data_IF_509406505164
#
_entry.id   IF_509406505164
#
_cell.length_a   1.000
_cell.length_b   1.000
_cell.length_c   1.000
_cell.angle_alpha   90.00
_cell.angle_beta   90.00
_cell.angle_gamma   90.00
#
_symmetry.space_group_name_H-M   'P 1'
#
loop_
_entity.id
_entity.type
_entity.pdbx_description
1 polymer ?
#
# COMPACT_ATOMS: atom_id res chain seq x y z
N UNK A 1 9.05 0.55 52.18
CA UNK A 1 8.86 -0.54 50.65
C UNK A 1 7.29 0.33 49.95
N UNK A 2 8.14 1.32 48.85
CA UNK A 2 6.85 2.32 48.40
C UNK A 2 6.19 0.75 47.12
N UNK A 3 4.85 0.59 47.16
CA UNK A 3 4.52 -0.68 45.81
C UNK A 3 4.30 0.51 44.65
N UNK A 4 5.01 -0.28 43.87
CA UNK A 4 4.85 0.47 42.36
C UNK A 4 3.52 -0.06 42.34
N UNK A 5 2.38 0.75 42.02
CA UNK A 5 1.35 0.39 41.48
C UNK A 5 1.51 0.08 39.97
N UNK A 6 1.77 -0.62 39.36
CA UNK A 6 2.23 -0.54 37.73
C UNK A 6 0.15 -0.87 37.27
N UNK A 7 0.16 0.26 37.03
CA UNK A 7 -1.24 0.40 36.00
C UNK A 7 -1.01 -0.69 35.12
N UNK A 8 -2.31 -1.33 35.84
CA UNK A 8 -2.66 -2.30 34.32
C UNK A 8 -3.21 -1.77 33.08
N UNK A 9 -2.71 -2.73 31.93
CA UNK A 9 -3.41 -2.13 30.92
C UNK A 9 -4.51 -1.99 30.58
N UNK A 10 -5.16 -1.29 29.96
CA UNK A 10 -6.84 -1.21 29.60
C UNK A 10 -7.05 -2.07 28.96
N UNK A 11 -8.49 -2.50 29.31
CA UNK A 11 -9.13 -4.02 28.58
C UNK A 11 -9.44 -3.12 27.22
N UNK A 12 -8.54 -3.77 26.09
CA UNK A 12 -8.80 -3.84 24.36
C UNK A 12 -9.76 -4.70 23.77
N UNK A 13 -10.48 -4.77 22.72
CA UNK A 13 -10.97 -5.25 22.10
C UNK A 13 -10.19 -5.86 20.60
N UNK A 14 -9.52 -4.56 20.04
CA UNK A 14 -8.75 -4.90 19.20
C UNK A 14 -7.32 -4.52 19.52
N UNK A 15 -6.02 -5.32 19.11
CA UNK A 15 -4.72 -4.41 19.00
C UNK A 15 -4.50 -4.00 17.46
N UNK A 16 -4.14 -2.47 17.46
CA UNK A 16 -3.52 -2.47 15.68
C UNK A 16 -1.83 -2.63 16.01
N UNK A 17 -1.57 -3.15 14.73
CA UNK A 17 -0.26 -2.91 14.23
C UNK A 17 0.29 -2.56 13.12
N UNK A 18 0.89 -1.62 12.57
CA UNK A 18 1.09 -1.06 11.50
C UNK A 18 2.17 -0.29 12.00
N UNK A 19 3.21 -0.38 10.77
CA UNK A 19 4.18 0.53 10.29
C UNK A 19 3.98 1.47 9.48
N UNK A 20 2.65 1.49 8.75
CA UNK A 20 2.39 2.20 7.67
C UNK A 20 1.71 3.73 8.17
N UNK A 21 2.55 4.77 8.25
CA UNK A 21 2.01 5.84 8.89
C UNK A 21 1.16 6.81 7.56
N UNK A 22 1.09 6.16 6.81
CA UNK A 22 -0.44 7.21 5.57
C UNK A 22 -1.51 5.87 6.03
N UNK A 23 -1.37 4.76 6.34
CA UNK A 23 -2.61 4.31 6.53
C UNK A 23 -3.08 4.39 8.31
N UNK A 24 -2.71 5.11 9.28
CA UNK A 24 -2.84 5.18 10.68
C UNK A 24 -3.67 5.82 10.32
N UNK A 25 -4.43 7.52 9.77
CA UNK A 25 -5.54 8.25 9.88
C UNK A 25 -6.45 7.04 9.67
N UNK A 26 -6.13 6.48 8.34
CA UNK A 26 -7.84 5.82 8.22
C UNK A 26 -8.12 4.35 8.75
N UNK A 27 -6.88 3.73 9.37
CA UNK A 27 -7.22 2.69 11.17
C UNK A 27 -7.36 3.49 12.03
N UNK A 28 -7.40 4.67 12.42
CA UNK A 28 -7.94 4.88 13.64
C UNK A 28 -9.45 5.39 13.41
N UNK A 29 -9.86 5.21 12.23
CA UNK A 29 -11.37 5.78 11.44
C UNK A 29 -11.80 4.46 11.85
N UNK A 30 -11.45 3.42 11.64
CA UNK A 30 -11.53 2.17 11.13
C UNK A 30 -12.34 1.78 12.85
N UNK A 31 -11.14 1.83 13.60
CA UNK A 31 -10.70 1.55 15.13
C UNK A 31 -11.63 2.54 16.09
N UNK A 32 -12.20 3.42 15.85
CA UNK A 32 -12.64 4.93 16.55
C UNK A 32 -13.92 4.08 17.70
N UNK A 33 -14.54 3.18 17.29
CA UNK A 33 -15.48 2.81 18.75
C UNK A 33 -15.52 1.42 19.32
N UNK A 34 -14.20 1.02 18.56
CA UNK A 34 -13.39 -0.11 20.20
C UNK A 34 -12.64 0.56 20.85
N UNK A 35 -12.02 -0.52 22.28
CA UNK A 35 -11.45 -0.32 22.81
C UNK A 35 -9.82 -0.82 22.07
N UNK A 36 -8.77 0.20 22.02
CA UNK A 36 -7.84 0.17 21.11
C UNK A 36 -6.46 -0.31 21.77
N UNK A 37 -5.78 -1.40 21.76
CA UNK A 37 -4.41 -1.23 22.28
C UNK A 37 -3.08 -0.80 20.99
N UNK A 38 -2.61 -0.14 20.90
CA UNK A 38 -1.68 0.53 19.57
C UNK A 38 -0.20 -0.44 19.89
N UNK A 39 0.33 -1.17 19.59
CA UNK A 39 1.42 -2.25 19.88
C UNK A 39 2.56 -1.06 19.45
N UNK A 40 2.58 -0.45 18.52
CA UNK A 40 4.05 0.19 17.91
C UNK A 40 4.60 1.50 18.88
N UNK A 41 3.85 1.92 20.08
CA UNK A 41 4.14 2.75 21.05
C UNK A 41 4.39 2.10 22.41
N UNK A 42 4.17 0.84 22.70
CA UNK A 42 4.21 0.48 24.03
C UNK A 42 5.89 0.39 24.75
N UNK A 43 6.00 1.48 25.41
CA UNK A 43 7.36 1.60 26.40
C UNK A 43 6.19 0.67 28.24
N UNK A 44 5.42 0.62 28.27
CA UNK A 44 5.07 -0.04 29.41
C UNK A 44 5.65 -0.96 30.13
N UNK A 45 6.18 -0.71 31.26
CA UNK A 45 6.55 -1.98 31.96
C UNK A 45 6.14 -2.97 32.05
N UNK A 46 6.64 -4.16 31.82
CA UNK A 46 6.51 -5.63 32.45
C UNK A 46 6.03 -5.99 33.89
N UNK A 47 4.65 -6.38 33.81
CA UNK A 47 4.55 -7.36 35.53
C UNK A 47 5.14 -8.09 35.72
N UNK A 48 4.87 -8.78 37.00
CA UNK A 48 5.56 -10.48 37.25
C UNK A 48 5.05 -11.62 36.96
N UNK A 49 3.34 -11.29 36.18
CA UNK A 49 3.02 -12.47 35.59
C UNK A 49 3.35 -12.31 34.02
N UNK A 50 3.63 -11.29 33.47
CA UNK A 50 4.12 -10.71 31.92
C UNK A 50 5.11 -11.05 32.32
N UNK A 51 6.41 -11.00 33.26
CA UNK A 51 7.81 -11.34 33.18
C UNK A 51 7.49 -13.19 33.04
N UNK A 52 6.79 -14.09 33.56
CA UNK A 52 7.12 -15.32 33.71
C UNK A 52 6.08 -16.05 32.53
N UNK A 53 5.63 -15.17 32.08
CA UNK A 53 4.66 -15.39 30.38
C UNK A 53 5.68 -15.40 29.23
N UNK A 54 6.45 -13.95 29.51
CA UNK A 54 7.69 -13.84 28.56
C UNK A 54 8.53 -14.77 28.41
N UNK A 55 9.25 -15.40 30.15
CA UNK A 55 10.40 -16.20 30.21
C UNK A 55 9.62 -17.60 29.50
N UNK A 56 8.45 -17.58 29.91
CA UNK A 56 8.24 -19.52 29.37
C UNK A 56 8.03 -19.19 27.65
N UNK A 57 7.52 -18.14 27.00
CA UNK A 57 7.79 -18.01 25.62
C UNK A 57 8.52 -17.86 24.95
N UNK A 58 10.04 -17.70 25.72
CA UNK A 58 11.40 -17.32 25.27
C UNK A 58 12.01 -18.92 25.53
N UNK A 59 11.54 -19.51 26.72
CA UNK A 59 12.53 -20.65 26.85
C UNK A 59 11.60 -21.84 26.05
N UNK A 60 10.12 -21.54 26.10
CA UNK A 60 9.35 -23.11 25.87
C UNK A 60 9.20 -22.84 23.99
N UNK A 61 8.60 -21.84 24.13
CA UNK A 61 8.62 -21.69 22.09
C UNK A 61 9.56 -20.97 21.42
N UNK A 62 10.57 -20.61 22.21
CA UNK A 62 11.72 -20.48 21.87
C UNK A 62 11.41 -18.59 20.67
N UNK A 63 10.32 -17.82 21.39
CA UNK A 63 10.09 -16.68 20.67
C UNK A 63 10.95 -16.27 21.32
N UNK A 64 11.60 -14.61 19.76
CA UNK A 64 12.20 -13.47 20.64
C UNK A 64 11.99 -13.09 21.85
N UNK A 65 12.19 -12.16 22.69
CA UNK A 65 11.75 -11.79 23.89
C UNK A 65 10.66 -10.46 23.33
N UNK A 66 11.28 -9.83 22.49
CA UNK A 66 9.70 -8.85 21.80
C UNK A 66 9.08 -8.94 21.47
N UNK A 67 9.10 -10.35 20.96
CA UNK A 67 7.39 -10.96 20.28
C UNK A 67 6.83 -11.89 21.87
N UNK A 68 7.44 -12.06 22.60
CA UNK A 68 7.28 -12.72 24.03
C UNK A 68 6.47 -11.53 24.79
N UNK A 69 7.40 -10.50 24.95
CA UNK A 69 6.52 -9.30 25.87
C UNK A 69 5.64 -8.93 25.18
N UNK A 70 5.17 -8.75 23.28
CA UNK A 70 4.30 -8.79 22.84
C UNK A 70 2.83 -9.60 22.85
N UNK A 71 3.22 -10.61 22.97
CA UNK A 71 1.98 -11.61 23.06
C UNK A 71 1.69 -11.95 24.71
N UNK A 72 2.52 -11.35 25.84
CA UNK A 72 2.06 -10.99 27.09
C UNK A 72 1.38 -10.26 27.67
N UNK A 73 1.38 -9.01 26.69
CA UNK A 73 0.63 -7.41 26.90
C UNK A 73 -0.88 -7.64 26.06
N UNK A 74 -0.64 -8.55 24.76
CA UNK A 74 -1.99 -8.65 24.22
C UNK A 74 -2.71 -9.81 24.76
N UNK A 75 -2.49 -10.36 25.47
CA UNK A 75 -3.19 -11.42 26.40
C UNK A 75 -3.67 -10.48 27.84
N UNK A 76 -2.44 -9.96 28.35
CA UNK A 76 -2.97 -9.36 29.94
C UNK A 76 -4.28 -8.22 29.46
N UNK A 77 -4.18 -7.21 27.78
CA UNK A 77 -5.34 -6.70 27.99
C UNK A 77 -6.51 -7.59 27.31
N UNK A 78 -6.85 -8.79 27.21
CA UNK A 78 -7.81 -9.29 26.85
C UNK A 78 -8.20 -9.03 25.74
N UNK A 79 -7.33 -8.67 24.52
CA UNK A 79 -7.30 -8.38 22.94
C UNK A 79 -8.11 -9.84 22.42
N UNK A 80 -9.10 -9.64 21.81
CA UNK A 80 -9.64 -10.32 20.86
C UNK A 80 -9.23 -10.74 19.43
N UNK A 81 -8.85 -9.52 18.32
CA UNK A 81 -8.34 -9.59 17.44
C UNK A 81 -7.19 -8.86 17.43
N UNK A 82 -6.00 -8.95 16.52
CA UNK A 82 -5.38 -8.62 15.84
C UNK A 82 -5.56 -7.62 14.29
N UNK A 83 -5.74 -6.26 14.81
CA UNK A 83 -5.81 -5.55 12.91
C UNK A 83 -4.34 -5.51 12.49
N UNK A 84 -3.94 -6.18 11.55
CA UNK A 84 -2.45 -5.27 11.21
C UNK A 84 -2.49 -5.16 9.77
N UNK A 85 -1.04 -4.41 9.69
CA UNK A 85 -1.24 -4.25 7.46
C UNK A 85 -0.10 -5.74 7.26
N UNK A 86 -0.06 -5.66 6.26
CA UNK A 86 0.42 -6.99 5.58
C UNK A 86 1.97 -6.93 5.85
N UNK A 87 2.63 -5.79 5.89
CA UNK A 87 4.38 -5.37 6.02
C UNK A 87 4.78 -5.74 7.02
N UNK A 88 3.51 -6.08 8.14
CA UNK A 88 3.98 -6.82 9.45
C UNK A 88 3.74 -8.45 9.72
N UNK A 89 4.02 -8.86 8.75
CA UNK A 89 3.31 -10.55 8.69
C UNK A 89 4.31 -11.43 9.20
N UNK A 90 5.70 -11.20 9.50
CA UNK A 90 6.53 -11.80 10.50
C UNK A 90 6.10 -11.78 11.75
N UNK A 91 5.61 -10.40 12.00
CA UNK A 91 4.99 -10.33 14.21
C UNK A 91 3.56 -11.19 13.92
N UNK A 92 2.90 -11.06 12.98
CA UNK A 92 1.38 -11.56 12.73
C UNK A 92 1.44 -12.66 12.70
N UNK A 93 2.85 -13.61 12.20
CA UNK A 93 3.09 -15.26 12.54
C UNK A 93 3.69 -15.41 13.68
N UNK A 94 4.35 -14.71 14.54
CA UNK A 94 5.09 -15.09 15.71
C UNK A 94 3.59 -15.07 17.21
N UNK A 95 3.12 -13.69 16.60
CA UNK A 95 2.12 -13.80 17.47
C UNK A 95 0.95 -14.86 17.91
N UNK A 96 0.55 -14.98 15.87
CA UNK A 96 -0.94 -16.02 16.22
C UNK A 96 0.30 -17.32 16.75
N UNK A 97 1.62 -17.56 16.77
CA UNK A 97 1.82 -19.24 17.15
C UNK A 97 2.15 -18.92 18.69
N UNK A 98 2.31 -17.66 19.02
CA UNK A 98 2.27 -17.51 20.80
C UNK A 98 0.76 -17.52 21.44
N UNK A 99 0.02 -17.27 20.51
CA UNK A 99 -1.57 -16.67 20.51
C UNK A 99 -2.91 -17.61 19.52
N UNK A 100 -2.50 -18.79 19.61
CA UNK A 100 -3.41 -19.55 18.99
C UNK A 100 -4.89 -19.08 18.60
N UNK A 101 -5.51 -18.61 19.74
CA UNK A 101 -6.85 -17.98 19.82
C UNK A 101 -7.19 -16.45 19.42
N UNK A 102 -5.73 -15.66 19.16
CA UNK A 102 -5.79 -14.41 18.69
C UNK A 102 -6.36 -14.55 17.19
N UNK A 103 -7.68 -13.55 16.77
CA UNK A 103 -7.79 -13.73 15.53
C UNK A 103 -7.34 -12.86 14.94
N UNK A 104 -7.08 -12.61 13.63
CA UNK A 104 -5.78 -12.27 13.05
C UNK A 104 -6.86 -11.38 11.87
N UNK A 105 -6.72 -9.87 11.30
CA UNK A 105 -7.22 -9.49 10.29
C UNK A 105 -6.20 -8.36 9.39
N UNK A 106 -5.71 -8.96 8.45
CA UNK A 106 -4.58 -8.64 8.07
C UNK A 106 -4.95 -7.53 6.41
N UNK A 107 -4.78 -5.91 7.01
CA UNK A 107 -5.10 -5.79 5.15
C UNK A 107 -4.09 -5.10 4.74
N UNK A 108 -4.26 -5.29 3.43
CA UNK A 108 -2.82 -5.39 2.44
C UNK A 108 -2.82 -3.50 2.42
N UNK A 109 -1.62 -3.19 2.39
CA UNK A 109 -0.89 -1.45 2.15
C UNK A 109 -0.94 -1.42 0.54
N UNK A 110 -0.68 -2.62 -0.27
CA UNK A 110 -0.87 -2.37 -1.83
C UNK A 110 -1.16 -3.47 -2.24
N UNK A 111 -1.38 -3.32 -3.66
CA UNK A 111 -1.96 -4.52 -4.49
C UNK A 111 -0.49 -5.79 -4.35
N UNK A 112 -1.15 -6.85 -3.87
CA UNK A 112 -0.56 -8.43 -4.08
C UNK A 112 0.16 -8.63 -4.93
N UNK A 113 1.47 -8.51 -5.13
CA UNK A 113 2.64 -8.98 -6.52
C UNK A 113 2.90 -10.77 -5.93
N UNK A 114 3.37 -11.47 -7.50
CA UNK A 114 3.77 -12.40 -6.95
C UNK A 114 4.74 -12.95 -6.36
N UNK A 115 5.76 -11.74 -6.01
CA UNK A 115 7.18 -11.67 -5.65
C UNK A 115 6.97 -11.34 -4.01
N UNK A 116 5.88 -10.88 -3.51
CA UNK A 116 5.32 -10.70 -2.33
C UNK A 116 4.72 -11.64 -1.70
N UNK A 117 4.39 -12.51 -2.20
CA UNK A 117 3.61 -13.81 -2.12
C UNK A 117 4.79 -15.08 -1.21
N UNK A 118 5.81 -14.71 -1.53
CA UNK A 118 6.50 -15.47 -0.61
C UNK A 118 7.16 -15.00 0.65
N UNK A 119 6.86 -13.74 1.14
CA UNK A 119 6.87 -13.09 2.50
C UNK A 119 5.39 -13.14 3.07
N UNK A 120 4.10 -13.56 2.00
CA UNK A 120 2.89 -13.49 2.75
C UNK A 120 2.89 -15.30 2.68
N UNK A 121 4.20 -15.97 2.98
CA UNK A 121 3.84 -17.49 3.27
C UNK A 121 2.99 -17.61 5.25
N UNK A 122 1.89 -17.15 4.98
CA UNK A 122 1.17 -17.07 5.93
C UNK A 122 0.73 -18.39 6.67
N UNK A 123 1.86 -19.26 7.27
CA UNK A 123 1.16 -20.54 7.69
C UNK A 123 -0.21 -20.77 8.06
N UNK A 124 -1.24 -21.94 7.99
CA UNK A 124 -2.06 -22.54 8.19
C UNK A 124 -2.34 -21.85 9.49
N UNK A 125 -3.38 -21.08 9.96
CA UNK A 125 -3.77 -21.00 11.69
C UNK A 125 -5.41 -20.33 11.00
N UNK A 126 -5.98 -21.39 12.21
CA UNK A 126 -7.39 -21.18 11.81
C UNK A 126 -8.22 -19.89 12.56
N UNK A 127 -7.79 -18.62 11.92
CA UNK A 127 -8.55 -17.48 12.25
C UNK A 127 -7.88 -16.30 12.05
N UNK A 128 -7.42 -16.68 10.56
CA UNK A 128 -7.21 -15.77 10.22
C UNK A 128 -8.06 -14.97 8.43
N UNK A 129 -8.22 -13.62 8.47
CA UNK A 129 -9.00 -12.88 7.36
C UNK A 129 -7.94 -12.08 6.56
N UNK A 130 -7.54 -12.37 5.38
CA UNK A 130 -6.53 -11.44 4.67
C UNK A 130 -7.50 -10.38 3.68
N UNK A 131 -7.12 -9.20 3.76
CA UNK A 131 -8.02 -7.95 2.97
C UNK A 131 -7.36 -7.52 2.05
N UNK A 132 -8.22 -7.15 0.70
CA UNK A 132 -7.33 -7.29 -0.30
C UNK A 132 -7.88 -6.36 -1.00
N UNK A 133 -7.00 -5.80 -2.10
CA UNK A 133 -7.66 -4.81 -2.85
C UNK A 133 -8.84 -5.18 -3.78
N UNK A 134 -8.68 -6.34 -4.51
CA UNK A 134 -9.29 -6.72 -5.91
C UNK A 134 -9.65 -7.78 -5.97
N UNK A 135 -10.48 -8.48 -6.60
CA UNK A 135 -9.97 -9.61 -7.32
C UNK A 135 -8.93 -10.18 -7.75
N UNK A 136 -8.04 -9.58 -8.58
CA UNK A 136 -6.88 -9.48 -8.71
C UNK A 136 -5.86 -10.24 -7.76
N UNK A 137 -5.94 -9.31 -6.94
CA UNK A 137 -4.92 -10.03 -5.92
C UNK A 137 -5.36 -11.11 -4.90
N UNK A 138 -6.36 -10.91 -5.03
CA UNK A 138 -7.04 -12.78 -4.40
C UNK A 138 -6.91 -14.09 -5.51
N UNK A 139 -7.22 -13.44 -7.00
CA UNK A 139 -6.88 -14.88 -7.75
C UNK A 139 -4.72 -14.95 -7.56
N UNK A 140 -4.40 -14.06 -7.70
CA UNK A 140 -2.75 -14.19 -6.92
C UNK A 140 -2.81 -14.70 -6.12
N UNK A 141 -3.31 -14.82 -4.84
CA UNK A 141 -3.08 -15.35 -3.51
C UNK A 141 -3.84 -16.73 -3.59
N UNK A 142 -5.08 -17.17 -4.47
CA UNK A 142 -5.09 -18.60 -4.61
C UNK A 142 -4.02 -19.22 -5.26
N UNK A 143 -3.09 -18.83 -6.13
CA UNK A 143 -2.84 -19.63 -7.38
C UNK A 143 -1.58 -19.73 -6.72
N UNK A 144 -1.28 -19.07 -5.80
CA UNK A 144 -0.01 -19.11 -4.44
C UNK A 144 -0.21 -20.00 -3.83
N UNK A 145 -0.85 -20.44 -2.71
CA UNK A 145 -1.43 -21.01 -2.12
C UNK A 145 -1.79 -22.26 -1.76
N UNK A 146 -1.42 -23.28 -2.88
CA UNK A 146 -1.71 -24.55 -3.08
C UNK A 146 -2.14 -25.28 -1.52
N UNK A 147 -0.54 -24.99 -1.24
CA UNK A 147 -1.07 -25.40 0.48
C UNK A 147 -1.60 -24.54 1.40
N UNK A 148 -2.44 -23.74 1.28
CA UNK A 148 -3.15 -22.80 2.41
C UNK A 148 -4.08 -22.46 1.99
N UNK A 149 -5.30 -23.71 2.30
CA UNK A 149 -6.38 -23.79 2.09
C UNK A 149 -7.77 -23.05 3.43
N UNK A 150 -6.84 -22.56 4.27
CA UNK A 150 -7.52 -22.31 5.38
C UNK A 150 -6.74 -20.45 5.68
N UNK A 151 -6.38 -19.83 4.82
CA UNK A 151 -6.83 -18.60 5.19
C UNK A 151 -8.22 -18.13 4.30
N UNK A 152 -9.07 -17.37 4.95
CA UNK A 152 -9.72 -16.60 4.18
C UNK A 152 -9.44 -15.45 3.48
N UNK A 153 -9.68 -14.95 2.37
CA UNK A 153 -9.67 -13.86 1.65
C UNK A 153 -10.72 -13.04 1.19
N UNK A 154 -10.51 -11.88 1.75
CA UNK A 154 -11.95 -11.11 1.78
C UNK A 154 -11.58 -9.51 0.60
N UNK A 155 -12.35 -9.61 -0.10
CA UNK A 155 -12.32 -8.08 -1.40
C UNK A 155 -12.90 -7.04 -0.37
N UNK A 156 -12.29 -6.02 0.18
CA UNK A 156 -12.22 -4.88 0.95
C UNK A 156 -12.28 -3.15 0.22
N UNK A 157 -11.42 -3.39 -1.05
CA UNK A 157 -10.51 -2.36 -1.40
C UNK A 157 -9.55 -1.95 -0.76
N UNK A 158 -9.14 -0.38 -1.48
CA UNK A 158 -8.19 0.21 -0.77
C UNK A 158 -8.44 0.99 0.55
N UNK A 159 -8.19 1.06 1.19
CA UNK A 159 -8.13 2.09 3.03
C UNK A 159 -7.54 3.38 2.67
N UNK A 160 -6.71 3.58 1.89
CA UNK A 160 -6.13 4.84 1.73
C UNK A 160 -6.68 5.45 0.56
N UNK A 161 -7.09 4.59 -0.53
CA UNK A 161 -8.13 5.41 -1.40
C UNK A 161 -9.57 6.06 -0.64
N UNK A 162 -10.06 4.84 0.18
CA UNK A 162 -11.39 5.46 0.84
C UNK A 162 -11.08 6.39 1.79
N UNK A 163 -9.86 6.20 2.13
CA UNK A 163 -9.95 7.61 3.13
C UNK A 163 -9.44 8.87 2.35
N UNK A 164 -8.75 9.43 1.56
CA UNK A 164 -8.94 10.22 0.60
C UNK A 164 -10.36 10.60 0.04
N UNK A 165 -10.92 9.29 -0.62
CA UNK A 165 -12.47 9.88 -0.91
C UNK A 165 -13.42 10.18 -0.16
N UNK A 166 -13.03 10.19 1.69
CA UNK A 166 -13.82 11.06 2.65
C UNK A 166 -13.71 12.29 2.78
N UNK A 167 -12.70 12.92 2.13
CA UNK A 167 -11.85 14.14 2.54
C UNK A 167 -12.03 14.73 1.32
N UNK A 168 -11.95 13.56 0.11
CA UNK A 168 -11.95 14.52 -1.27
C UNK A 168 -12.70 14.17 -2.65
N UNK A 169 -14.23 14.24 -2.64
CA UNK A 169 -15.01 13.29 -3.02
C UNK A 169 -14.37 13.65 -4.43
N UNK A 170 -14.67 12.77 -5.36
CA UNK A 170 -14.75 13.14 -6.36
C UNK A 170 -15.67 13.63 -7.53
N UNK A 171 -15.56 14.61 -8.43
CA UNK A 171 -16.17 15.42 -9.20
C UNK A 171 -16.67 14.98 -10.18
N UNK A 172 -17.15 14.89 -10.94
CA UNK A 172 -18.18 14.59 -12.33
C UNK A 172 -17.33 15.66 -12.88
N UNK A 173 -17.09 16.66 -12.62
CA UNK A 173 -17.08 17.89 -13.84
C UNK A 173 -15.00 18.45 -13.19
N UNK A 174 -14.62 17.62 -13.05
CA UNK A 174 -13.77 17.26 -13.24
C UNK A 174 -12.44 17.90 -14.18
N UNK A 175 -11.78 18.75 -14.50
CA UNK A 175 -11.08 19.54 -15.40
C UNK A 175 -9.57 19.33 -15.15
N UNK A 176 -8.74 18.71 -16.10
CA UNK A 176 -7.35 18.51 -15.71
C UNK A 176 -6.53 19.79 -15.78
N UNK A 177 -5.68 19.73 -15.01
CA UNK A 177 -5.41 21.45 -14.66
C UNK A 177 -3.61 21.37 -15.15
N UNK A 178 -3.13 19.77 -15.39
CA UNK A 178 -1.68 19.18 -15.69
C UNK A 178 -1.94 18.22 -17.25
N UNK A 179 -0.72 18.26 -18.47
CA UNK A 179 -1.60 17.54 -19.11
C UNK A 179 -0.73 16.43 -18.60
N UNK A 180 0.45 16.11 -17.96
CA UNK A 180 0.73 15.02 -17.47
C UNK A 180 1.37 14.61 -16.03
N UNK A 181 1.56 14.01 -15.15
CA UNK A 181 2.11 13.94 -13.92
C UNK A 181 2.41 12.16 -14.22
N UNK A 182 4.40 12.30 -13.64
CA UNK A 182 4.73 11.31 -13.32
C UNK A 182 4.61 10.91 -11.83
N UNK A 183 4.57 9.78 -11.19
CA UNK A 183 4.78 9.62 -9.97
C UNK A 183 6.07 8.84 -9.93
N UNK A 184 6.93 9.81 -8.59
CA UNK A 184 8.31 9.28 -8.69
C UNK A 184 7.68 8.13 -7.87
N UNK A 185 9.52 7.48 -8.00
CA UNK A 185 9.55 6.29 -7.55
C UNK A 185 11.38 6.43 -7.32
N UNK A 186 11.69 7.35 -6.54
CA UNK A 186 13.04 7.72 -6.26
C UNK A 186 13.00 7.21 -5.06
N UNK A 187 14.60 6.51 -4.44
CA UNK A 187 14.69 5.97 -3.29
C UNK A 187 16.29 6.68 -2.57
N UNK A 188 16.67 7.05 -3.56
CA UNK A 188 17.76 7.71 -3.04
C UNK A 188 18.86 7.60 -4.38
N UNK A 189 19.95 8.15 -4.18
CA UNK A 189 21.02 8.47 -5.30
C UNK A 189 21.45 6.86 -5.81
N UNK A 190 21.75 6.10 -4.60
CA UNK A 190 22.31 4.72 -4.83
C UNK A 190 21.87 4.10 -5.78
N UNK A 191 20.24 3.78 -5.95
CA UNK A 191 19.02 3.33 -6.92
C UNK A 191 19.31 3.56 -8.11
N UNK A 192 19.49 4.53 -8.46
CA UNK A 192 19.57 5.26 -10.06
C UNK A 192 20.84 5.41 -10.13
N UNK A 193 21.75 5.07 -9.51
CA UNK A 193 23.27 4.65 -10.07
C UNK A 193 23.55 3.90 -11.34
N UNK A 194 24.12 4.45 -12.69
CA UNK A 194 24.31 3.50 -13.46
C UNK A 194 24.80 2.12 -13.52
N UNK A 195 25.51 2.05 -12.36
CA UNK A 195 25.96 0.67 -12.07
C UNK A 195 25.21 0.08 -11.34
N UNK A 196 23.96 0.58 -11.12
CA UNK A 196 22.51 -0.46 -10.94
C UNK A 196 22.01 -1.04 -11.62
N UNK A 197 22.15 -2.04 -12.08
CA UNK A 197 22.06 -3.56 -12.98
C UNK A 197 20.34 -3.93 -12.78
N UNK A 198 20.17 -3.50 -11.94
CA UNK A 198 18.76 -3.78 -11.43
C UNK A 198 17.43 -3.76 -12.70
N UNK A 199 16.74 -5.07 -12.63
CA UNK A 199 15.93 -4.73 -13.69
C UNK A 199 14.73 -3.44 -13.14
N UNK A 200 14.26 -3.20 -12.18
CA UNK A 200 14.10 -2.30 -11.67
C UNK A 200 14.23 -0.70 -12.15
N UNK A 201 15.44 -0.88 -11.83
CA UNK A 201 16.28 0.70 -12.23
C UNK A 201 16.13 0.72 -13.82
N UNK A 202 16.54 -0.54 -14.63
CA UNK A 202 15.96 0.05 -16.30
C UNK A 202 14.97 0.13 -16.71
N UNK A 203 13.58 -0.40 -15.73
CA UNK A 203 12.58 0.09 -16.59
C UNK A 203 12.43 1.45 -15.95
N UNK A 204 13.06 1.88 -15.04
CA UNK A 204 12.32 3.61 -14.07
C UNK A 204 13.56 4.51 -15.82
N UNK A 205 14.75 4.17 -15.32
CA UNK A 205 15.18 4.36 -16.77
C UNK A 205 14.31 5.08 -18.11
N UNK A 206 13.94 3.91 -18.63
CA UNK A 206 13.56 3.92 -19.90
C UNK A 206 12.02 4.68 -20.01
N UNK A 207 11.26 4.15 -18.77
CA UNK A 207 10.05 5.57 -18.57
C UNK A 207 10.66 6.80 -18.45
N UNK A 208 11.29 7.05 -17.64
CA UNK A 208 11.68 8.40 -17.77
C UNK A 208 12.29 8.98 -18.82
N UNK A 209 13.35 8.43 -19.44
CA UNK A 209 13.88 8.71 -21.09
C UNK A 209 12.89 9.02 -22.39
N UNK A 210 12.03 7.86 -22.14
CA UNK A 210 10.81 7.88 -23.27
C UNK A 210 9.69 8.94 -23.28
N UNK A 211 9.55 9.12 -21.63
CA UNK A 211 8.68 10.43 -21.68
C UNK A 211 9.30 11.91 -21.48
N UNK A 212 10.61 11.90 -21.33
CA UNK A 212 11.27 13.11 -21.21
C UNK A 212 11.34 13.78 -22.94
N UNK A 213 11.33 12.73 -24.08
CA UNK A 213 11.79 13.05 -25.25
C UNK A 213 10.31 13.30 -25.73
N UNK A 214 9.08 12.20 -25.48
CA UNK A 214 7.86 12.91 -25.37
C UNK A 214 7.55 14.25 -25.17
N UNK A 215 7.59 14.69 -24.06
CA UNK A 215 7.62 16.13 -23.42
C UNK A 215 8.21 17.29 -24.30
N UNK A 216 9.47 16.60 -24.49
CA UNK A 216 10.22 18.02 -25.31
C UNK A 216 9.67 17.94 -27.17
N UNK A 217 9.41 17.05 -27.54
CA UNK A 217 8.58 16.75 -29.03
C UNK A 217 7.40 17.45 -29.55
N UNK A 218 6.55 17.24 -28.06
CA UNK A 218 5.21 17.90 -28.09
C UNK A 218 5.34 19.29 -27.34
N UNK A 219 6.16 19.96 -26.66
CA UNK A 219 6.13 20.90 -26.06
C UNK A 219 5.30 20.90 -25.00
N UNK A 220 5.17 19.72 -24.14
CA UNK A 220 4.31 19.67 -22.90
C UNK A 220 5.10 19.64 -21.26
N UNK A 221 4.66 20.53 -20.34
CA UNK A 221 5.28 20.68 -19.06
C UNK A 221 4.46 18.89 -18.90
N UNK A 222 5.42 18.94 -17.52
CA UNK A 222 5.72 17.81 -16.82
C UNK A 222 5.22 17.97 -15.63
N UNK A 223 4.36 17.55 -14.54
CA UNK A 223 4.50 17.70 -13.38
C UNK A 223 4.83 16.13 -12.48
N UNK A 224 5.90 16.58 -11.64
CA UNK A 224 6.53 15.57 -10.80
C UNK A 224 6.04 15.00 -9.10
N UNK A 225 4.76 14.52 -9.11
CA UNK A 225 4.17 13.64 -8.00
C UNK A 225 5.39 13.58 -6.99
N UNK A 226 6.26 13.81 -6.19
CA UNK A 226 7.35 13.87 -5.36
C UNK A 226 6.47 12.77 -4.06
N UNK A 227 7.53 12.06 -3.82
CA UNK A 227 7.18 10.66 -2.27
C UNK A 227 6.90 11.38 -1.48
N UNK A 228 5.59 11.47 -0.55
CA UNK A 228 5.16 12.29 0.37
C UNK A 228 5.80 11.48 1.53
N UNK A 229 5.71 12.75 2.52
CA UNK A 229 7.24 12.97 3.95
C UNK A 229 6.73 11.69 4.47
N UNK A 230 5.48 11.07 4.41
CA UNK A 230 5.00 10.28 5.67
C UNK A 230 5.22 8.42 5.35
N UNK A 231 5.52 8.27 4.25
CA UNK A 231 5.98 7.40 3.61
C UNK A 231 7.46 6.36 4.11
N UNK A 232 8.12 7.99 4.67
CA UNK A 232 9.29 7.02 5.65
C UNK A 232 9.76 8.28 6.04
N UNK A 233 10.34 8.66 7.76
CA UNK A 233 10.82 9.73 7.70
C UNK A 233 12.18 10.39 6.86
N UNK A 234 11.65 11.12 6.14
CA UNK A 234 12.30 11.32 5.02
C UNK A 234 13.85 11.89 5.48
N UNK A 235 15.13 11.26 5.07
CA UNK A 235 16.15 12.34 5.96
C UNK A 235 16.07 13.48 5.01
N UNK A 236 17.08 14.42 6.28
CA UNK A 236 17.13 15.73 5.92
C UNK A 236 17.35 16.10 4.30
N UNK A 237 17.05 17.08 3.51
CA UNK A 237 17.06 17.33 2.15
C UNK A 237 17.15 16.23 1.45
N UNK A 238 15.99 14.69 1.35
CA UNK A 238 15.66 14.17 0.89
C UNK A 238 14.74 14.41 -0.52
N UNK A 239 13.52 15.26 0.08
CA UNK A 239 13.17 15.91 -0.90
C UNK A 239 13.69 17.10 -2.13
N UNK A 240 14.81 17.64 -1.33
CA UNK A 240 15.64 18.56 -2.29
C UNK A 240 16.39 17.88 -3.22
N UNK A 241 16.91 16.56 -2.78
CA UNK A 241 17.89 15.72 -3.48
C UNK A 241 16.98 15.01 -4.18
N UNK A 242 15.83 14.94 -4.10
CA UNK A 242 14.61 13.95 -5.72
C UNK A 242 14.39 15.10 -6.58
N UNK A 243 14.14 16.22 -6.40
CA UNK A 243 13.84 17.41 -7.11
C UNK A 243 14.83 17.66 -8.13
N UNK A 244 16.51 17.87 -7.45
CA UNK A 244 17.17 17.72 -8.36
C UNK A 244 17.90 16.45 -9.28
N UNK A 245 17.12 15.44 -8.57
CA UNK A 245 18.00 14.45 -9.67
C UNK A 245 16.33 14.83 -11.23
N UNK A 246 15.14 15.00 -10.46
CA UNK A 246 14.43 15.07 -11.95
C UNK A 246 14.82 16.15 -12.30
N UNK A 247 14.78 17.17 -12.23
CA UNK A 247 15.63 18.31 -13.12
C UNK A 247 16.87 18.06 -13.87
N UNK A 248 17.64 17.44 -13.23
CA UNK A 248 18.88 16.41 -14.55
C UNK A 248 18.19 15.66 -15.59
N UNK A 249 17.35 14.77 -14.75
CA UNK A 249 16.91 13.51 -15.53
C UNK A 249 16.12 14.18 -17.01
N UNK A 250 14.73 14.87 -16.85
CA UNK A 250 13.91 15.64 -17.32
C UNK A 250 14.43 17.25 -17.93
N UNK A 251 15.45 17.41 -18.01
CA UNK A 251 16.57 18.60 -18.47
C UNK A 251 16.14 19.06 -19.94
N UNK A 252 15.64 19.86 -20.49
CA UNK A 252 14.93 20.62 -21.35
C UNK A 252 13.34 20.36 -21.27
N UNK A 253 12.80 19.89 -20.20
CA UNK A 253 11.28 19.80 -20.07
C UNK A 253 10.96 20.69 -19.50
N UNK A 254 9.54 21.74 -19.04
CA UNK A 254 9.66 22.54 -18.06
C UNK A 254 8.54 21.52 -17.03
N UNK A 255 9.15 21.89 -16.30
CA UNK A 255 9.07 20.93 -14.83
C UNK A 255 8.50 21.48 -14.21
N UNK A 256 7.41 20.89 -13.12
CA UNK A 256 6.47 21.47 -12.03
C UNK A 256 6.56 20.27 -10.82
N UNK A 257 6.39 20.40 -9.37
CA UNK A 257 6.86 19.45 -8.50
C UNK A 257 5.05 19.41 -7.56
N UNK A 258 4.87 18.69 -7.14
CA UNK A 258 3.61 18.22 -5.93
C UNK A 258 4.59 18.17 -4.89
N UNK A 259 4.08 19.02 -3.97
CA UNK A 259 4.81 19.60 -3.01
C UNK A 259 4.03 18.45 -1.67
N UNK A 260 5.07 17.45 -1.23
CA UNK A 260 4.25 16.28 -0.26
C UNK A 260 3.64 17.02 0.92
N UNK A 261 3.08 17.91 1.14
CA UNK A 261 2.05 18.61 2.38
C UNK A 261 1.54 17.49 2.95
N UNK A 262 1.11 16.26 2.32
CA UNK A 262 0.29 15.24 3.32
C UNK A 262 -0.05 14.26 2.37
N UNK A 263 0.04 13.10 3.29
CA UNK A 263 -0.56 11.50 2.22
C UNK A 263 -1.18 11.48 1.27
N UNK A 264 -2.30 12.85 0.92
CA UNK A 264 -2.65 12.81 -0.20
C UNK A 264 -2.35 13.53 -1.58
N UNK A 265 -1.08 14.26 -1.11
CA UNK A 265 -0.57 15.03 -2.12
C UNK A 265 -0.65 14.92 -3.54
N UNK A 266 -0.02 13.30 -3.81
CA UNK A 266 0.32 12.71 -5.18
C UNK A 266 -0.92 12.19 -5.57
N UNK A 267 -2.31 12.19 -4.91
CA UNK A 267 -3.67 11.23 -5.23
C UNK A 267 -4.53 12.43 -5.93
N UNK A 268 -4.12 14.05 -5.15
CA UNK A 268 -4.74 15.21 -5.74
C UNK A 268 -4.16 15.55 -7.01
N UNK A 269 -2.85 15.39 -7.11
CA UNK A 269 -2.10 15.69 -8.16
C UNK A 269 -2.07 14.88 -9.38
N UNK A 270 -2.66 13.45 -9.09
CA UNK A 270 -2.88 12.36 -10.09
C UNK A 270 -4.74 13.03 -10.76
N UNK A 271 -5.50 13.14 -9.82
CA UNK A 271 -6.51 13.63 -10.14
C UNK A 271 -6.75 15.08 -10.88
N UNK A 272 -6.18 15.51 -10.53
CA UNK A 272 -5.48 17.26 -11.30
C UNK A 272 -5.00 17.31 -12.54
N UNK A 273 -4.49 16.15 -13.20
CA UNK A 273 -3.51 15.69 -14.24
C UNK A 273 -4.52 15.09 -15.27
N UNK A 274 -4.27 15.31 -16.45
CA UNK A 274 -4.95 14.22 -17.68
C UNK A 274 -4.34 13.04 -17.60
N UNK A 275 -3.04 12.78 -17.92
CA UNK A 275 -2.91 11.84 -17.46
C UNK A 275 -1.86 11.34 -16.65
N UNK A 276 -1.31 10.19 -16.32
CA UNK A 276 -0.49 9.60 -15.06
C UNK A 276 0.24 8.75 -15.73
N UNK A 277 1.33 8.80 -15.52
CA UNK A 277 2.41 8.00 -16.23
C UNK A 277 3.23 7.19 -15.27
N UNK A 278 3.90 6.31 -14.96
CA UNK A 278 4.58 5.26 -13.89
C UNK A 278 4.67 3.87 -14.24
N UNK A 279 5.76 3.59 -13.52
CA UNK A 279 5.83 2.04 -13.58
C UNK A 279 4.49 1.62 -12.04
N UNK A 280 4.51 0.14 -12.02
CA UNK A 280 3.45 0.09 -11.08
C UNK A 280 4.01 0.24 -9.83
N UNK A 281 2.76 0.58 -9.04
CA UNK A 281 2.54 1.17 -7.95
C UNK A 281 1.51 0.99 -7.27
N UNK A 282 1.30 1.24 -5.84
CA UNK A 282 -0.02 1.46 -4.98
C UNK A 282 -0.85 2.79 -5.80
N UNK A 283 -0.08 3.30 -5.41
CA UNK A 283 -0.13 4.86 -5.87
C UNK A 283 -0.93 5.27 -7.13
N UNK A 284 -0.54 4.38 -8.23
CA UNK A 284 -1.02 4.89 -10.12
C UNK A 284 -2.11 3.32 -9.93
N UNK A 285 -2.21 2.54 -9.22
CA UNK A 285 -3.20 1.65 -9.45
C UNK A 285 -4.41 2.30 -8.46
N UNK A 286 -4.12 3.04 -7.72
CA UNK A 286 -5.17 3.80 -7.32
C UNK A 286 -5.79 5.04 -8.12
N UNK A 287 -4.89 6.04 -8.66
CA UNK A 287 -5.33 6.41 -9.41
C UNK A 287 -5.92 5.66 -10.35
N UNK A 288 -5.40 4.89 -11.17
CA UNK A 288 -6.80 4.12 -12.07
C UNK A 288 -7.74 3.52 -12.14
N UNK A 289 -7.71 2.89 -10.79
CA UNK A 289 -9.10 2.52 -9.97
C UNK A 289 -10.13 3.69 -9.60
N UNK A 290 -9.55 5.46 -9.80
CA UNK A 290 -10.22 6.34 -9.66
C UNK A 290 -11.01 6.99 -10.74
N UNK A 291 -10.68 5.97 -12.03
CA UNK A 291 -11.11 6.39 -13.03
C UNK A 291 -10.38 7.15 -13.88
N UNK A 292 -9.14 7.48 -13.77
CA UNK A 292 -8.18 8.68 -13.73
C UNK A 292 -7.19 8.15 -15.21
N UNK A 293 -7.37 8.70 -16.61
CA UNK A 293 -6.14 7.90 -17.41
C UNK A 293 -4.96 7.77 -17.26
N UNK A 294 -4.14 6.90 -17.21
CA UNK A 294 -3.09 5.99 -16.74
C UNK A 294 -2.32 5.41 -17.73
N UNK A 295 -0.84 5.25 -17.70
CA UNK A 295 0.21 4.79 -18.64
C UNK A 295 0.69 4.21 -17.75
N UNK A 296 0.76 2.66 -17.56
CA UNK A 296 1.60 1.82 -16.39
C UNK A 296 2.28 1.46 -17.41
N UNK A 297 3.57 1.24 -17.36
CA UNK A 297 4.92 0.65 -17.79
C UNK A 297 5.77 -0.52 -16.94
N UNK A 298 5.53 -1.82 -17.17
CA UNK A 298 5.88 -2.86 -16.62
C UNK A 298 6.90 -3.58 -17.45
N UNK A 299 7.15 -4.56 -16.34
CA UNK A 299 8.58 -5.82 -17.20
C UNK A 299 6.84 -6.73 -17.64
N UNK A 300 7.54 -7.75 -18.51
CA UNK A 300 7.51 -8.81 -18.73
C UNK A 300 6.31 -9.61 -17.47
N UNK A 301 5.32 -10.02 -17.37
CA UNK A 301 5.12 -10.90 -15.82
C UNK A 301 5.53 -11.64 -15.96
N UNK A 302 5.61 -12.50 -17.13
CA UNK A 302 6.55 -14.41 -16.74
C UNK A 302 7.66 -13.85 -16.56
N UNK A 303 8.25 -13.08 -16.16
CA UNK A 303 9.34 -13.02 -16.09
C UNK A 303 9.83 -13.54 -14.43
N UNK A 304 8.66 -13.32 -13.17
CA UNK A 304 8.46 -13.10 -11.82
C UNK A 304 8.80 -11.95 -11.48
N UNK A 305 9.30 -11.05 -11.72
CA UNK A 305 9.56 -9.56 -11.27
C UNK A 305 8.53 -8.98 -10.71
N UNK A 306 9.08 -7.94 -9.72
CA UNK A 306 8.42 -7.37 -8.89
C UNK A 306 7.21 -6.25 -9.84
N UNK A 307 7.48 -5.98 -10.89
CA UNK A 307 7.45 -4.90 -12.13
C UNK A 307 6.31 -5.56 -12.68
N UNK A 308 5.76 -6.97 -12.90
CA UNK A 308 5.38 -7.73 -13.78
C UNK A 308 3.81 -7.36 -13.37
N UNK A 309 3.13 -6.35 -13.76
CA UNK A 309 1.75 -6.71 -13.49
C UNK A 309 0.68 -7.42 -14.33
N UNK A 310 -0.15 -8.19 -13.39
CA UNK A 310 -0.85 -9.03 -14.11
C UNK A 310 -2.09 -8.43 -15.05
N UNK A 311 -2.03 -7.71 -15.20
CA UNK A 311 -3.72 -7.22 -16.20
C UNK A 311 -3.01 -6.55 -17.25
N UNK A 312 -3.53 -7.03 -18.62
CA UNK A 312 -3.50 -6.33 -19.72
C UNK A 312 -4.83 -5.25 -20.02
N UNK A 313 -4.51 -4.30 -21.10
CA UNK A 313 -5.22 -3.77 -21.43
C UNK A 313 -4.73 -1.85 -21.60
N UNK A 314 -5.06 -1.35 -22.81
CA UNK A 314 -4.61 0.06 -23.55
C UNK A 314 -3.93 1.03 -22.40
N UNK A 315 -4.30 0.76 -21.58
CA UNK A 315 -3.08 1.49 -19.88
C UNK A 315 -1.78 1.21 -19.50
N UNK A 316 -1.66 -0.15 -19.85
CA UNK A 316 -0.19 -0.80 -19.44
C UNK A 316 0.27 -0.96 -21.15
N UNK A 317 1.70 -1.07 -20.92
CA UNK A 317 3.00 -1.04 -21.87
C UNK A 317 3.65 -2.26 -21.35
N UNK A 318 4.44 -3.21 -21.85
CA UNK A 318 5.32 -3.80 -21.28
C UNK A 318 6.28 -3.99 -22.33
N UNK A 319 7.53 -2.91 -21.49
CA UNK A 319 9.06 -2.73 -22.31
C UNK A 319 8.98 -2.30 -23.42
N UNK A 320 8.28 -1.03 -23.65
CA UNK A 320 7.74 -0.23 -25.12
C UNK A 320 9.04 -0.10 -25.69
N UNK A 321 9.19 0.38 -26.72
CA UNK A 321 9.70 0.74 -27.52
C UNK A 321 9.38 2.48 -27.31
N UNK A 322 10.53 3.47 -27.93
CA UNK A 322 9.91 4.66 -27.54
C UNK A 322 8.14 5.13 -28.87
N UNK A 323 8.72 4.91 -30.03
CA UNK A 323 7.11 4.92 -30.71
C UNK A 323 5.85 4.13 -30.34
N UNK A 324 6.21 3.25 -29.60
CA UNK A 324 4.52 2.02 -29.01
C UNK A 324 4.65 3.10 -27.52
N UNK A 325 5.35 3.68 -26.72
CA UNK A 325 4.55 4.92 -25.87
C UNK A 325 4.55 6.25 -26.11
N UNK A 326 4.89 6.45 -27.38
CA UNK A 326 4.51 7.70 -28.06
C UNK A 326 2.94 7.75 -28.54
N UNK A 327 2.79 6.55 -29.05
CA UNK A 327 1.67 5.98 -29.82
C UNK A 327 0.40 5.86 -28.41
N UNK A 328 0.87 5.30 -28.21
CA UNK A 328 -0.07 4.80 -26.19
C UNK A 328 -0.26 6.24 -26.00
N UNK A 329 0.61 7.40 -25.80
CA UNK A 329 -0.03 8.38 -25.16
C UNK A 329 -0.46 9.52 -26.12
N UNK A 330 -0.28 9.36 -27.42
CA UNK A 330 -1.55 10.13 -28.22
C UNK A 330 -2.76 9.54 -28.02
N UNK A 331 -2.67 8.22 -28.27
CA UNK A 331 -4.18 7.64 -28.05
C UNK A 331 -4.45 8.15 -26.64
N UNK A 332 -4.50 8.48 -25.33
CA UNK A 332 -4.57 8.56 -24.25
C UNK A 332 -5.16 9.94 -23.92
N UNK A 333 -4.11 10.72 -24.70
CA UNK A 333 -5.06 12.39 -24.78
C UNK A 333 -5.94 12.47 -25.79
N UNK A 334 -5.94 11.91 -27.00
CA UNK A 334 -7.34 12.25 -27.41
C UNK A 334 -8.16 11.23 -26.92
N UNK A 335 -8.03 10.53 -25.91
CA UNK A 335 -9.95 10.24 -25.37
C UNK A 335 -10.27 11.40 -23.71
N UNK A 336 -11.22 11.43 -24.02
CA UNK A 336 -12.08 11.90 -23.11
C UNK A 336 -12.06 11.12 -21.70
N UNK A 337 -11.82 11.79 -20.69
CA UNK A 337 -11.53 11.01 -19.13
C UNK A 337 -13.00 10.15 -19.16
N UNK A 338 -13.97 10.26 -19.39
CA UNK A 338 -14.99 9.50 -19.02
C UNK A 338 -15.14 8.88 -20.10
N UNK A 339 -14.64 8.14 -21.03
CA UNK A 339 -14.40 7.63 -21.86
C UNK A 339 -13.80 6.32 -21.40
N UNK A 340 -12.64 6.90 -20.77
CA UNK A 340 -11.23 6.10 -20.82
C UNK A 340 -12.22 5.39 -19.18
N UNK A 341 -12.92 5.98 -18.40
CA UNK A 341 -13.45 5.56 -17.20
C UNK A 341 -14.37 4.15 -17.31
N UNK A 342 -15.22 4.52 -18.42
CA UNK A 342 -16.54 3.42 -18.98
C UNK A 342 -15.28 2.04 -19.54
N UNK A 343 -14.71 2.57 -20.30
CA UNK A 343 -14.12 1.69 -20.73
C UNK A 343 -13.20 0.54 -20.20
N UNK A 344 -12.16 1.22 -18.79
CA UNK A 344 -11.67 0.24 -18.44
C UNK A 344 -12.47 -0.20 -16.78
N UNK A 345 -13.90 -0.03 -16.65
CA UNK A 345 -14.54 -0.03 -15.34
C UNK A 345 -14.44 -1.66 -14.84
N UNK A 346 -14.33 -2.58 -15.90
CA UNK A 346 -13.99 -4.15 -15.03
C UNK A 346 -13.26 -4.35 -14.70
N UNK A 347 -11.81 -3.83 -15.63
CA UNK A 347 -10.18 -3.72 -15.08
C UNK A 347 -10.14 -3.31 -13.98
N UNK A 348 -10.43 -1.89 -13.44
CA UNK A 348 -10.49 -1.10 -12.53
C UNK A 348 -11.22 -1.77 -11.27
N UNK A 349 -12.32 -2.37 -11.08
CA UNK A 349 -13.12 -3.10 -10.74
C UNK A 349 -12.41 -4.87 -9.86
N UNK A 350 -11.81 -5.38 -10.75
CA UNK A 350 -10.91 -6.56 -10.50
C UNK A 350 -9.65 -6.10 -9.46
N UNK A 351 -9.08 -4.57 -10.37
CA UNK A 351 -8.24 -4.81 -9.43
C UNK A 351 -8.25 -3.43 -8.06
N UNK A 352 -9.08 -3.01 -8.27
CA UNK A 352 -9.74 -2.23 -6.69
C UNK A 352 -11.08 -2.23 -6.94
N UNK A 353 -11.77 -3.15 -6.00
CA UNK A 353 -13.02 -3.04 -5.46
C UNK A 353 -13.26 -1.68 -4.95
N UNK A 354 -14.61 -1.49 -4.81
CA UNK A 354 -15.32 -0.08 -4.30
C UNK A 354 -14.50 0.62 -4.24
N UNK A 355 -13.87 1.57 -5.28
CA UNK A 355 -12.39 2.06 -5.32
C UNK A 355 -13.07 3.49 -5.65
N UNK A 356 -14.48 3.73 -5.78
CA UNK A 356 -15.20 4.88 -6.03
C UNK A 356 -16.19 5.26 -4.66
N UNK A 357 -15.63 4.24 -4.12
CA UNK A 357 -16.44 4.42 -2.43
C UNK A 357 -15.82 4.89 -1.14
N UNK A 358 -16.68 5.30 -0.23
CA UNK A 358 -15.69 5.05 1.17
C UNK A 358 -16.17 3.34 2.07
N UNK A 359 -16.85 2.50 0.98
CA UNK A 359 -17.10 1.40 1.66
C UNK A 359 -16.04 0.45 2.57
N UNK A 360 -14.58 0.60 1.67
CA UNK A 360 -13.98 -0.18 2.00
C UNK A 360 -13.40 -0.30 4.25
N UNK A 361 -13.63 0.94 4.34
CA UNK A 361 -13.86 1.67 5.93
C UNK A 361 -14.70 0.58 6.66
N UNK A 362 -15.93 0.61 5.81
CA UNK A 362 -17.29 -0.49 6.65
C UNK A 362 -17.39 -1.33 6.64
N UNK A 363 -16.32 -1.96 5.67
CA UNK A 363 -16.51 -3.82 5.24
C UNK A 363 -15.46 -4.22 6.34
N UNK A 364 -14.29 -3.35 6.34
CA UNK A 364 -13.42 -3.97 7.53
C UNK A 364 -13.65 -3.10 8.82
N UNK A 365 -14.76 -2.69 9.38
CA UNK A 365 -15.13 -2.99 10.38
C UNK A 365 -16.58 -3.90 10.56
N UNK A 366 -16.84 -4.12 9.62
CA UNK A 366 -17.98 -5.24 9.70
C UNK A 366 -17.27 -6.23 10.06
N UNK A 367 -15.52 -6.87 9.02
CA UNK A 367 -15.20 -8.29 9.59
C UNK A 367 -14.85 -7.90 10.76
N UNK A 368 -14.20 -6.88 11.26
CA UNK A 368 -13.58 -6.81 13.10
C UNK A 368 -15.16 -7.19 13.89
N UNK A 369 -16.37 -6.55 13.96
CA UNK A 369 -17.45 -6.81 14.65
C UNK A 369 -17.35 -8.62 14.36
N UNK A 370 -17.49 -9.39 13.16
CA UNK A 370 -17.77 -10.37 13.01
C UNK A 370 -16.31 -11.21 14.19
N UNK A 371 -15.34 -10.64 14.00
CA UNK A 371 -14.08 -11.59 14.41
C UNK A 371 -14.23 -11.23 15.90
N UNK A 372 -14.69 -10.38 16.47
CA UNK A 372 -14.99 -9.52 17.96
C UNK A 372 -15.93 -10.66 18.49
N UNK A 373 -16.78 -10.91 18.00
CA UNK A 373 -17.75 -11.78 17.98
C UNK A 373 -17.94 -13.51 17.93
N UNK A 374 -16.61 -14.14 17.06
CA UNK A 374 -16.78 -14.95 16.97
C UNK A 374 -16.68 -15.77 15.88
N UNK A 375 -18.03 -14.91 14.83
CA UNK A 375 -17.90 -15.14 13.60
C UNK A 375 -17.47 -15.46 12.41
N UNK A 376 -15.55 -15.53 12.55
CA UNK A 376 -14.68 -15.35 11.36
C UNK A 376 -14.16 -16.83 10.58
#
# INVERSE_FOLDING_TARGET
MRRIEVAAAPPADVAVLTRNLELWPVLREVVKDYSVLELETIKTPLNLRDAMRVLRHVVVDKASVGYASMAARLHRSGVKVLLAVDQTVEVVEELGRLLPDLRQVVTAHGSIRVDNLAHLRIRRRNHRVLCVWGRSDADVYKKSSNENKSVRCEIIGSLRNAGYLRIYPLSPTRVAQTPLLFVSQYSGPDEEDLSSKTKRSELLRLVKAHLRTYCIAHDLPLKIALRPAASAPLAPGQSANERRHYEQVFSGVRLSFTEPTDTYASYRASDDSDITVGVPTGALTESFARGNKVLMVRQDPRTGSHYGFPVDGDWVLTEPTYEQFAAQLDKLRSMNRQDAANAWSREREYMVANAESADPIRLLRTLLDRAICGDT
#
